data_IF_352901031172
#
_entry.id   IF_352901031172
#
_cell.length_a   1.000
_cell.length_b   1.000
_cell.length_c   1.000
_cell.angle_alpha   90.00
_cell.angle_beta   90.00
_cell.angle_gamma   90.00
#
_symmetry.space_group_name_H-M   'P 1'
#
loop_
_entity.id
_entity.type
_entity.pdbx_description
1 polymer ?
#
# COMPACT_ATOMS: atom_id res chain seq x y z
N UNK A 1 -22.37 -4.31 -22.75
CA UNK A 1 -20.65 -4.28 -22.95
C UNK A 1 -20.13 -2.34 -21.88
N UNK A 2 -19.94 -3.10 -20.47
CA UNK A 2 -19.42 -2.20 -19.73
C UNK A 2 -18.22 -1.68 -20.10
N UNK A 3 -18.23 -0.94 -20.24
CA UNK A 3 -17.05 -0.28 -20.27
C UNK A 3 -16.58 0.36 -18.71
N UNK A 4 -15.81 -0.53 -18.05
CA UNK A 4 -15.74 0.22 -16.81
C UNK A 4 -14.32 1.30 -16.78
N UNK A 5 -14.34 2.42 -16.77
CA UNK A 5 -13.78 4.01 -16.47
C UNK A 5 -13.04 3.41 -15.47
N UNK A 6 -12.23 2.68 -15.50
CA UNK A 6 -10.86 2.42 -15.03
C UNK A 6 -10.24 3.86 -14.68
N UNK A 7 -10.25 4.26 -13.20
CA UNK A 7 -9.94 5.66 -13.02
C UNK A 7 -8.22 5.47 -13.01
N UNK A 8 -7.48 6.17 -13.39
CA UNK A 8 -5.84 5.89 -13.41
C UNK A 8 -4.91 5.77 -12.11
N UNK A 9 -4.39 4.80 -11.71
CA UNK A 9 -3.71 4.51 -10.91
C UNK A 9 -2.94 5.82 -10.61
N UNK A 10 -1.63 5.63 -9.82
CA UNK A 10 -0.85 6.99 -9.65
C UNK A 10 0.17 7.26 -11.04
N UNK A 11 -0.35 8.53 -11.04
CA UNK A 11 0.73 9.03 -12.42
C UNK A 11 2.07 9.05 -12.37
N UNK A 12 2.84 8.15 -13.54
CA UNK A 12 3.86 7.17 -13.61
C UNK A 12 4.96 8.93 -13.67
N UNK A 13 4.63 9.83 -14.00
CA UNK A 13 5.58 11.45 -14.78
C UNK A 13 5.42 11.79 -13.33
N UNK A 14 4.78 11.85 -11.74
CA UNK A 14 4.87 12.75 -11.09
C UNK A 14 5.53 11.53 -9.73
N UNK A 15 6.26 10.53 -10.08
CA UNK A 15 6.65 9.27 -9.12
C UNK A 15 8.13 9.86 -9.08
N UNK A 16 8.65 10.66 -9.61
CA UNK A 16 9.74 11.72 -9.23
C UNK A 16 9.80 12.26 -7.86
N UNK A 17 8.83 12.96 -7.52
CA UNK A 17 8.53 13.75 -6.31
C UNK A 17 7.98 13.04 -5.15
N UNK A 18 7.40 12.28 -4.95
CA UNK A 18 7.49 11.04 -3.99
C UNK A 18 8.77 10.73 -3.55
N UNK A 19 9.50 10.22 -4.80
CA UNK A 19 10.88 9.23 -4.71
C UNK A 19 11.85 10.22 -3.77
N UNK A 20 11.80 11.63 -3.26
CA UNK A 20 12.76 12.76 -2.81
C UNK A 20 12.21 11.64 -1.05
N UNK A 21 11.47 11.27 -0.89
CA UNK A 21 11.19 11.19 0.62
C UNK A 21 11.36 9.44 0.92
N UNK A 22 11.07 8.91 -0.75
CA UNK A 22 10.65 7.71 -1.11
C UNK A 22 11.43 6.97 -1.61
N UNK A 23 13.11 7.07 -1.41
CA UNK A 23 13.18 6.52 -2.61
C UNK A 23 13.34 5.59 -3.23
N UNK A 24 13.11 4.40 -2.47
CA UNK A 24 12.73 3.22 -3.22
C UNK A 24 11.35 2.81 -3.73
N UNK A 25 10.49 3.74 -3.97
CA UNK A 25 9.55 3.59 -4.57
C UNK A 25 9.49 3.39 -6.28
N UNK A 26 9.12 2.33 -6.23
CA UNK A 26 8.99 1.70 -8.06
C UNK A 26 7.38 1.55 -8.45
N UNK A 27 7.60 0.59 -9.33
CA UNK A 27 6.04 0.78 -10.16
C UNK A 27 6.42 -0.70 -10.28
N UNK A 28 5.65 -1.66 -10.04
CA UNK A 28 5.12 -3.45 -10.63
C UNK A 28 5.18 -3.22 -11.79
N UNK A 29 6.17 -4.16 -12.94
CA UNK A 29 6.06 -3.90 -13.96
C UNK A 29 4.79 -4.35 -15.03
N UNK A 30 3.84 -5.11 -14.73
CA UNK A 30 2.89 -5.67 -15.39
C UNK A 30 1.47 -4.43 -14.90
N UNK A 31 1.56 -3.54 -13.91
CA UNK A 31 0.39 -3.22 -13.38
C UNK A 31 1.07 -1.62 -13.91
N UNK A 32 0.47 -1.42 -15.17
CA UNK A 32 1.04 -0.37 -15.80
C UNK A 32 -0.58 -0.35 -16.46
N UNK A 33 -1.22 1.19 -16.92
CA UNK A 33 -2.51 1.39 -17.83
C UNK A 33 -2.28 3.10 -18.09
N UNK A 34 -1.95 2.98 -18.84
CA UNK A 34 -2.54 4.20 -19.61
C UNK A 34 -1.09 5.85 -18.93
N UNK A 35 0.25 5.71 -18.78
CA UNK A 35 0.50 6.47 -18.32
C UNK A 35 0.57 6.45 -16.50
N UNK A 36 0.04 5.48 -16.04
CA UNK A 36 -0.68 5.39 -14.01
C UNK A 36 -0.05 3.87 -14.20
N UNK A 37 0.38 3.82 -12.61
CA UNK A 37 0.73 2.51 -12.63
C UNK A 37 -0.52 1.98 -11.25
N UNK A 38 -1.14 1.21 -11.87
CA UNK A 38 -1.86 0.66 -10.81
C UNK A 38 -1.26 0.15 -9.11
N UNK A 39 0.20 -0.64 -9.42
CA UNK A 39 0.30 -1.27 -8.30
C UNK A 39 2.12 -0.61 -8.07
N UNK A 40 2.10 -0.06 -7.18
CA UNK A 40 3.67 0.02 -6.76
C UNK A 40 3.79 -0.31 -5.91
N UNK A 41 5.77 -0.42 -5.33
CA UNK A 41 6.61 -1.63 -4.75
C UNK A 41 7.09 0.41 -3.80
N UNK A 42 7.61 -0.46 -2.02
CA UNK A 42 8.29 0.30 -1.45
C UNK A 42 9.24 -0.51 -0.53
N UNK A 43 10.01 0.10 0.08
CA UNK A 43 10.70 -0.34 1.14
C UNK A 43 10.90 0.26 2.11
N UNK A 44 10.19 0.30 3.17
CA UNK A 44 9.37 0.98 4.56
C UNK A 44 10.43 0.81 5.59
N UNK A 45 11.54 1.82 6.50
CA UNK A 45 12.16 1.08 7.15
C UNK A 45 10.77 0.91 8.50
N UNK A 46 12.08 0.37 9.25
CA UNK A 46 11.74 -1.26 10.48
C UNK A 46 12.47 0.11 11.71
N UNK A 47 11.52 1.04 12.46
CA UNK A 47 12.73 1.21 13.42
C UNK A 47 12.65 0.48 14.93
N UNK A 48 11.56 -0.01 15.11
CA UNK A 48 11.47 -1.14 16.14
C UNK A 48 11.96 -3.02 15.97
N UNK A 49 12.71 -3.13 14.83
CA UNK A 49 13.20 -4.38 15.12
C UNK A 49 12.51 -5.91 14.73
N UNK A 50 11.28 -5.48 14.11
CA UNK A 50 10.55 -6.48 13.77
C UNK A 50 10.57 -7.12 12.75
N UNK A 51 11.46 -7.12 11.98
CA UNK A 51 12.14 -7.65 10.56
C UNK A 51 13.59 -7.89 11.21
N UNK A 52 13.98 -9.21 10.45
CA UNK A 52 15.46 -9.38 10.21
C UNK A 52 15.73 -8.65 9.46
N UNK A 53 15.01 -7.98 8.49
CA UNK A 53 15.96 -7.15 7.39
C UNK A 53 16.03 -5.75 7.83
N UNK A 54 15.40 -5.24 8.66
CA UNK A 54 15.11 -3.88 8.85
C UNK A 54 14.31 -2.80 8.16
N UNK A 55 13.74 -3.36 7.26
CA UNK A 55 12.61 -3.04 6.00
C UNK A 55 11.56 -4.12 5.66
N UNK A 56 10.55 -3.42 5.53
CA UNK A 56 9.07 -3.69 5.24
C UNK A 56 8.85 -3.83 3.93
N UNK A 57 9.34 -5.03 3.06
CA UNK A 57 8.81 -4.68 1.52
C UNK A 57 7.06 -4.55 0.93
N UNK A 58 6.73 -3.58 0.70
CA UNK A 58 5.45 -3.21 0.84
C UNK A 58 4.97 -3.41 -0.99
N UNK A 59 4.20 -3.60 -1.16
CA UNK A 59 2.85 -3.41 -2.27
C UNK A 59 2.09 -2.90 -2.02
N UNK A 60 1.53 -1.75 -2.83
CA UNK A 60 0.33 -0.92 -2.69
C UNK A 60 -0.22 -1.35 -4.35
N UNK A 61 -1.77 -1.76 -3.87
CA UNK A 61 -2.89 -1.43 -4.77
C UNK A 61 -3.23 0.12 -5.18
N UNK A 62 -3.38 0.61 -5.84
CA UNK A 62 -3.71 2.24 -5.72
C UNK A 62 -4.03 2.26 -7.10
N UNK A 63 -4.79 1.07 -7.74
CA UNK A 63 -5.70 1.65 -9.12
C UNK A 63 -6.45 2.27 -8.99
N UNK A 64 -7.13 2.87 -7.86
CA UNK A 64 -8.00 4.20 -7.64
C UNK A 64 -7.48 4.98 -6.46
N UNK A 65 -7.17 6.12 -6.85
CA UNK A 65 -6.78 7.07 -5.62
C UNK A 65 -7.81 7.91 -4.80
N UNK A 66 -9.00 7.89 -5.56
CA UNK A 66 -10.19 8.71 -4.75
C UNK A 66 -10.65 7.59 -3.62
N UNK A 67 -9.96 6.37 -3.79
CA UNK A 67 -10.00 5.41 -2.53
C UNK A 67 -8.79 5.27 -1.79
N UNK A 68 -8.92 4.49 -0.60
CA UNK A 68 -7.83 4.57 0.03
C UNK A 68 -6.74 3.14 -0.43
N UNK A 69 -6.11 3.28 -0.82
CA UNK A 69 -4.85 2.39 -1.55
C UNK A 69 -4.78 0.95 -0.53
N UNK A 70 -4.77 -0.20 -0.75
CA UNK A 70 -4.56 -1.40 -0.34
C UNK A 70 -2.79 -1.74 -0.46
N UNK A 71 -2.60 -2.20 0.76
CA UNK A 71 -0.93 -2.12 0.81
C UNK A 71 -0.58 -3.77 1.72
N UNK A 72 0.30 -4.37 1.09
CA UNK A 72 0.79 -5.52 1.42
C UNK A 72 1.87 -5.80 1.77
N UNK A 73 2.28 -6.64 2.54
CA UNK A 73 3.83 -7.10 3.38
C UNK A 73 4.06 -8.24 1.56
N UNK A 74 5.14 -7.65 1.23
CA UNK A 74 6.17 -9.46 0.65
C UNK A 74 7.20 -9.87 1.39
N UNK A 75 7.64 -9.09 1.95
CA UNK A 75 8.42 -10.26 3.27
C UNK A 75 8.19 -10.46 4.35
N UNK A 76 7.08 -10.84 4.62
CA UNK A 76 6.14 -11.48 5.38
C UNK A 76 7.07 -12.46 6.61
N UNK A 77 7.91 -13.40 5.62
CA UNK A 77 8.74 -14.22 6.52
C UNK A 77 9.92 -13.58 7.23
N UNK A 78 10.27 -12.64 7.10
CA UNK A 78 10.73 -11.35 7.92
C UNK A 78 10.67 -10.97 8.71
N UNK A 79 9.24 -11.01 8.99
CA UNK A 79 8.30 -10.18 10.37
C UNK A 79 8.47 -10.93 11.30
N UNK A 80 9.38 -10.57 12.43
CA UNK A 80 9.32 -11.29 13.86
C UNK A 80 7.68 -11.20 14.77
N UNK A 81 7.56 -10.21 14.78
CA UNK A 81 6.56 -9.75 16.01
C UNK A 81 4.67 -10.06 15.10
N UNK A 82 4.42 -10.95 15.96
CA UNK A 82 2.54 -11.37 15.37
C UNK A 82 1.75 -11.53 16.22
N UNK A 83 0.95 -10.79 16.67
CA UNK A 83 0.49 -10.26 18.76
C UNK A 83 -0.51 -8.76 18.33
N UNK A 84 -1.11 -9.27 19.64
CA UNK A 84 -1.92 -7.61 19.91
C UNK A 84 -1.55 -6.51 19.17
N UNK A 85 -1.92 -5.34 18.81
CA UNK A 85 -1.44 -4.15 18.31
C UNK A 85 -0.66 -4.32 16.77
N UNK A 86 -0.48 -5.86 16.47
CA UNK A 86 0.24 -5.68 14.54
C UNK A 86 -0.90 -5.52 14.35
N UNK A 87 -0.67 -4.37 13.18
CA UNK A 87 -1.32 -3.59 11.89
C UNK A 87 -1.24 -4.95 10.76
N UNK A 88 -0.24 -6.00 10.89
CA UNK A 88 -0.30 -6.53 9.84
C UNK A 88 -1.42 -8.29 10.12
N UNK A 89 -2.29 -8.06 9.16
CA UNK A 89 -3.36 -9.20 9.22
C UNK A 89 -3.20 -10.38 7.64
N UNK A 90 -3.75 -11.21 7.89
CA UNK A 90 -4.32 -12.14 6.73
C UNK A 90 -5.15 -11.56 5.94
N UNK A 91 -4.83 -11.17 4.60
CA UNK A 91 -5.80 -10.59 3.74
C UNK A 91 -7.11 -11.25 3.22
N UNK A 92 -8.48 -10.45 2.72
CA UNK A 92 -9.38 -11.28 2.66
C UNK A 92 -10.62 -12.34 3.23
N UNK A 93 -9.94 -11.72 4.63
CA UNK A 93 -10.75 -12.47 5.86
C UNK A 93 -11.87 -11.41 6.21
N UNK A 94 -12.48 -10.08 5.64
CA UNK A 94 -13.13 -9.33 5.68
C UNK A 94 -13.35 -8.97 7.24
N UNK A 95 -12.02 -8.80 8.06
CA UNK A 95 -12.28 -8.45 9.62
C UNK A 95 -12.73 -7.10 9.54
N UNK A 96 -13.07 -6.13 8.76
CA UNK A 96 -13.54 -4.57 8.73
C UNK A 96 -14.33 -4.20 7.58
N UNK A 97 -15.51 -3.60 8.02
CA UNK A 97 -16.24 -3.05 6.64
C UNK A 97 -15.34 -2.77 5.43
N UNK A 98 -13.94 -1.45 6.52
CA UNK A 98 -13.19 -0.90 5.41
C UNK A 98 -11.88 -2.00 4.30
N UNK A 99 -12.36 -2.93 5.11
CA UNK A 99 -11.53 -4.44 4.21
C UNK A 99 -11.15 -4.57 3.17
N UNK A 100 -10.91 -3.51 2.13
CA UNK A 100 -10.81 -4.36 0.73
C UNK A 100 -9.71 -4.84 0.23
N UNK A 101 -8.86 -5.88 1.53
CA UNK A 101 -8.02 -6.90 0.85
C UNK A 101 -8.30 -7.43 0.41
N UNK A 102 -7.53 -8.77 -0.46
CA UNK A 102 -7.68 -9.62 -1.19
C UNK A 102 -7.06 -10.86 0.13
N UNK A 103 -7.06 -12.06 -0.80
CA UNK A 103 -6.63 -13.18 0.20
C UNK A 103 -5.05 -13.96 -0.70
N UNK A 104 -4.96 -13.06 -2.05
CA UNK A 104 -3.68 -13.19 -2.59
C UNK A 104 -3.13 -11.76 -3.38
N UNK A 105 -1.40 -11.35 -3.11
CA UNK A 105 -1.53 -10.20 -4.23
C UNK A 105 -2.06 -9.93 -5.18
N UNK A 106 -2.81 -9.03 -5.61
CA UNK A 106 -3.31 -8.88 -7.21
C UNK A 106 -2.19 -9.11 -8.45
N UNK A 107 -2.79 -10.32 -9.07
CA UNK A 107 -1.82 -10.91 -10.35
C UNK A 107 -0.48 -11.79 -9.86
N UNK A 108 -1.03 -12.44 -8.76
CA UNK A 108 -0.28 -13.61 -8.04
C UNK A 108 -1.09 -14.30 -7.05
N UNK A 109 -0.50 -15.62 -6.89
CA UNK A 109 -0.94 -16.56 -6.27
C UNK A 109 -0.46 -16.86 -4.73
N UNK A 110 0.71 -15.44 -5.09
CA UNK A 110 1.05 -15.42 -3.19
C UNK A 110 0.16 -14.65 -2.20
N UNK A 111 0.33 -15.54 -1.48
CA UNK A 111 -0.62 -15.08 0.15
C UNK A 111 -0.65 -13.42 0.51
N UNK A 112 -1.73 -13.24 0.43
CA UNK A 112 -1.81 -11.79 0.89
C UNK A 112 -1.72 -11.20 2.34
N UNK A 113 -0.56 -10.57 3.13
CA UNK A 113 -0.72 -10.19 4.51
C UNK A 113 -0.72 -8.53 4.50
N UNK A 114 -2.10 -8.30 4.56
CA UNK A 114 -2.65 -6.96 4.52
C UNK A 114 -2.22 -6.06 5.57
N UNK A 115 -1.59 -4.81 5.32
CA UNK A 115 -1.13 -3.86 6.58
C UNK A 115 -2.86 -2.74 6.71
N UNK A 116 -3.49 -3.65 7.97
CA UNK A 116 -4.62 -2.73 8.52
C UNK A 116 -4.65 -0.94 8.65
N UNK A 117 -5.12 -0.65 7.99
CA UNK A 117 -4.63 1.36 7.93
C UNK A 117 -6.03 1.19 9.21
N UNK A 118 -7.16 0.75 9.93
CA UNK A 118 -7.64 1.49 10.77
C UNK A 118 -8.67 2.19 10.36
N UNK A 119 -9.20 3.28 11.05
CA UNK A 119 -10.34 3.94 10.23
C UNK A 119 -9.58 5.24 9.72
N UNK A 120 -8.94 5.01 8.80
CA UNK A 120 -7.67 6.05 8.43
C UNK A 120 -8.97 6.89 6.87
N UNK A 121 -9.52 6.48 6.62
CA UNK A 121 -10.70 6.49 5.48
C UNK A 121 -10.46 8.40 5.53
N UNK A 122 -11.39 8.61 6.66
CA UNK A 122 -11.51 9.57 6.45
C UNK A 122 -10.59 10.60 6.56
N UNK A 123 -9.35 10.61 7.14
CA UNK A 123 -8.14 11.83 7.35
C UNK A 123 -7.69 11.39 5.45
N UNK A 124 -7.89 10.33 4.96
CA UNK A 124 -7.47 10.34 3.44
C UNK A 124 -8.29 11.14 2.51
N UNK A 125 -9.23 10.91 2.98
CA UNK A 125 -10.37 11.53 1.97
C UNK A 125 -10.18 13.94 2.14
N UNK A 126 -9.72 13.58 3.47
CA UNK A 126 -9.11 15.55 3.20
C UNK A 126 -8.02 15.76 2.84
N UNK A 127 -7.20 14.23 2.08
CA UNK A 127 -6.03 14.96 1.82
C UNK A 127 -5.68 15.80 0.67
N UNK A 128 -7.46 16.10 -0.25
CA UNK A 128 -7.40 16.48 -1.38
C UNK A 128 -6.78 15.79 -2.71
N UNK A 129 -7.03 16.42 -3.90
CA UNK A 129 -7.17 15.31 -5.13
C UNK A 129 -5.73 15.44 -5.61
N UNK A 130 -4.75 15.84 -5.10
CA UNK A 130 -3.36 16.10 -5.68
C UNK A 130 -2.90 14.25 -5.53
N UNK A 131 -2.38 13.44 -6.68
CA UNK A 131 -2.30 12.43 -6.01
C UNK A 131 -1.00 11.99 -5.09
N UNK A 132 0.44 13.07 -5.35
CA UNK A 132 1.46 12.94 -4.90
C UNK A 132 1.22 13.06 -2.92
N UNK A 133 0.26 13.98 -3.03
CA UNK A 133 -0.06 14.20 -1.26
C UNK A 133 -1.20 13.09 -1.03
N UNK A 134 -2.39 12.48 -1.36
CA UNK A 134 -3.07 11.43 -1.10
C UNK A 134 -1.67 10.13 -1.24
N UNK A 135 -0.35 9.67 -1.27
CA UNK A 135 -0.28 9.30 -1.85
C UNK A 135 1.20 8.91 -0.60
N UNK A 136 1.51 10.32 -0.51
CA UNK A 136 2.47 11.03 0.50
C UNK A 136 1.89 10.46 1.80
N UNK A 137 0.73 11.08 1.91
CA UNK A 137 -0.05 10.83 3.26
C UNK A 137 -0.34 9.46 3.27
N UNK A 138 -1.00 8.66 2.78
CA UNK A 138 -0.59 7.12 2.55
C UNK A 138 0.28 6.53 2.96
N UNK A 139 0.99 6.94 2.74
CA UNK A 139 2.87 6.07 2.95
C UNK A 139 3.14 6.44 3.86
N UNK A 140 3.22 7.59 4.85
CA UNK A 140 3.63 7.85 5.97
C UNK A 140 2.89 7.12 7.06
N UNK A 141 1.21 7.23 7.03
CA UNK A 141 -0.04 6.59 7.53
C UNK A 141 0.58 5.16 8.07
N UNK A 142 0.99 4.25 6.89
CA UNK A 142 1.67 2.96 6.72
C UNK A 142 3.24 2.61 7.83
N UNK A 143 3.61 4.03 7.54
CA UNK A 143 4.46 3.64 8.26
C UNK A 143 5.17 3.67 9.77
N UNK A 144 3.79 4.73 10.10
CA UNK A 144 3.34 5.01 11.24
C UNK A 144 3.00 4.12 11.80
N UNK A 145 2.01 3.05 11.10
CA UNK A 145 1.06 1.66 11.90
C UNK A 145 2.08 0.52 11.68
N UNK A 146 3.28 0.51 11.06
CA UNK A 146 4.58 -0.50 11.15
C UNK A 146 5.61 -0.42 12.32
N UNK A 147 5.36 0.96 12.63
CA UNK A 147 6.09 1.62 13.70
C UNK A 147 6.02 2.04 14.76
N UNK A 148 4.61 1.85 15.41
CA UNK A 148 3.73 1.59 16.27
C UNK A 148 4.43 0.95 17.33
#
# INVERSE_FOLDING_TARGET
>A
MVHSMQYPGFPMSRLGELRVDYPSLGVVREHRSNGHARMLVVSLPDSRGRTTGGEYRVVIDAGDLDRMPVSYILNIEEVRIFGQGCSIVRGGHKVHTYDHSLATIPGTDKEAWWICHGDFGAVYSALGDDPVTRMGGFLNHIISLLNQ
#
